data_IF_061425155040
#
_entry.id   IF_061425155040
#
_cell.length_a   1.000
_cell.length_b   1.000
_cell.length_c   1.000
_cell.angle_alpha   90.00
_cell.angle_beta   90.00
_cell.angle_gamma   90.00
#
_symmetry.space_group_name_H-M   'P 1'
#
loop_
_entity.id
_entity.type
_entity.pdbx_description
1 polymer ?
#
# COMPACT_ATOMS: atom_id res chain seq x y z
N UNK A 1 51.67 14.70 -27.26
CA UNK A 1 51.56 14.14 -25.96
C UNK A 1 50.22 13.21 -25.21
N UNK A 2 50.08 12.59 -25.59
CA UNK A 2 48.88 11.35 -25.07
C UNK A 2 49.21 11.00 -23.14
N UNK A 3 48.32 11.72 -22.63
CA UNK A 3 48.18 11.11 -21.03
C UNK A 3 47.35 10.15 -20.54
N UNK A 4 47.73 8.79 -20.30
CA UNK A 4 46.91 8.04 -20.05
C UNK A 4 46.27 8.06 -18.42
N UNK A 5 45.06 8.12 -18.22
CA UNK A 5 44.71 8.66 -16.63
C UNK A 5 44.48 6.67 -16.03
N UNK A 6 45.14 6.56 -14.66
CA UNK A 6 45.02 5.33 -13.87
C UNK A 6 44.16 5.85 -12.85
N UNK A 7 43.15 4.69 -12.99
CA UNK A 7 42.41 4.91 -11.89
C UNK A 7 42.54 4.18 -10.77
N UNK A 8 42.79 4.35 -10.01
CA UNK A 8 42.74 3.86 -8.84
C UNK A 8 41.71 3.06 -7.92
N UNK A 9 41.18 1.71 -7.66
CA UNK A 9 39.90 0.92 -6.98
C UNK A 9 40.77 2.03 -5.20
N UNK A 10 39.85 2.26 -4.94
CA UNK A 10 39.51 2.44 -3.82
C UNK A 10 38.85 0.90 -3.28
N UNK A 11 39.36 0.64 -1.76
CA UNK A 11 39.12 -0.91 -0.51
C UNK A 11 38.00 0.18 0.06
N UNK A 12 36.90 -0.71 0.47
CA UNK A 12 35.57 -0.45 0.91
C UNK A 12 35.68 -1.06 2.53
N UNK A 13 35.59 -0.10 3.56
CA UNK A 13 35.67 -1.34 4.82
C UNK A 13 34.93 -1.66 5.29
N UNK A 14 34.57 -2.68 6.02
CA UNK A 14 33.88 -3.63 6.44
C UNK A 14 32.41 -2.55 7.80
N UNK A 15 31.26 -3.48 7.20
CA UNK A 15 29.98 -2.09 8.52
C UNK A 15 30.20 -2.02 9.21
N UNK A 16 30.02 -0.78 10.34
CA UNK A 16 29.78 -1.11 10.87
C UNK A 16 28.36 -1.94 11.73
N UNK A 17 28.28 -2.36 13.43
CA UNK A 17 27.65 -3.56 14.04
C UNK A 17 26.15 -1.97 14.04
N UNK A 18 25.93 -1.11 14.21
CA UNK A 18 25.03 -0.14 13.96
C UNK A 18 24.87 -0.08 12.60
N UNK A 19 25.63 -0.10 11.95
CA UNK A 19 25.01 0.21 9.97
C UNK A 19 24.31 -1.48 9.95
N UNK A 20 24.88 -2.22 10.47
CA UNK A 20 24.48 -4.00 10.19
C UNK A 20 22.92 -4.21 10.74
N UNK A 21 22.91 -3.16 12.09
CA UNK A 21 21.35 -3.32 12.78
C UNK A 21 20.51 -2.55 12.16
N UNK A 22 20.90 -1.38 11.58
CA UNK A 22 19.88 0.29 10.69
C UNK A 22 19.72 -1.21 9.25
N UNK A 23 20.24 -2.33 8.96
CA UNK A 23 20.13 -2.98 7.63
C UNK A 23 18.83 -3.82 8.09
N UNK A 24 19.17 -4.56 9.51
CA UNK A 24 18.77 -5.78 9.97
C UNK A 24 16.79 -5.14 10.22
N UNK A 25 16.54 -3.87 10.90
CA UNK A 25 15.68 -3.31 11.05
C UNK A 25 15.06 -3.44 9.85
N UNK A 26 15.48 -3.03 8.52
CA UNK A 26 14.99 -2.92 7.31
C UNK A 26 14.33 -4.46 6.47
N UNK A 27 15.39 -5.11 6.90
CA UNK A 27 14.89 -6.67 6.35
C UNK A 27 14.08 -7.11 7.66
N UNK A 28 13.79 -7.07 8.61
CA UNK A 28 13.08 -7.30 9.88
C UNK A 28 11.15 -7.11 9.44
N UNK A 29 10.96 -6.16 8.54
CA UNK A 29 10.20 -4.95 7.94
C UNK A 29 9.55 -5.94 7.00
N UNK A 30 10.58 -6.46 5.98
CA UNK A 30 10.18 -7.69 4.82
C UNK A 30 10.20 -8.94 5.34
N UNK A 31 9.83 -9.32 6.28
CA UNK A 31 9.81 -10.88 7.19
C UNK A 31 8.34 -10.92 6.86
N UNK A 32 7.91 -11.87 6.62
CA UNK A 32 6.04 -12.18 6.96
C UNK A 32 6.36 -12.00 8.73
N UNK A 33 4.70 -11.50 9.32
CA UNK A 33 4.80 -11.06 9.96
C UNK A 33 4.98 -12.21 10.93
N UNK A 34 5.35 -12.03 12.12
CA UNK A 34 5.14 -13.19 12.93
C UNK A 34 3.49 -13.40 13.68
N UNK A 35 3.68 -14.44 13.73
CA UNK A 35 1.86 -15.46 14.19
C UNK A 35 2.65 -15.44 16.15
N UNK A 36 3.73 -15.79 16.42
CA UNK A 36 3.72 -15.96 17.77
C UNK A 36 4.38 -14.54 18.37
N UNK A 37 3.36 -14.69 19.99
CA UNK A 37 3.84 -13.24 20.71
C UNK A 37 4.90 -13.40 21.20
N UNK A 38 5.40 -14.46 21.91
CA UNK A 38 6.39 -14.74 22.50
C UNK A 38 7.60 -14.42 21.61
N UNK A 39 7.77 -13.99 20.31
CA UNK A 39 8.87 -13.94 18.90
C UNK A 39 8.12 -12.28 19.04
N UNK A 40 7.15 -11.98 18.64
CA UNK A 40 7.43 -10.55 18.82
C UNK A 40 7.63 -9.59 19.63
N UNK A 41 7.48 -10.19 21.48
CA UNK A 41 7.59 -9.49 22.25
C UNK A 41 9.42 -9.57 22.59
N UNK A 42 9.74 -10.61 21.75
CA UNK A 42 11.74 -10.40 21.92
C UNK A 42 12.22 -10.06 21.23
N UNK A 43 11.71 -10.04 19.75
CA UNK A 43 11.81 -8.66 18.48
C UNK A 43 11.47 -7.64 19.30
N UNK A 44 10.58 -7.02 20.13
CA UNK A 44 10.21 -5.65 20.46
C UNK A 44 11.33 -5.02 21.47
N UNK A 45 11.74 -5.91 22.46
CA UNK A 45 12.63 -5.75 23.32
C UNK A 45 14.36 -5.26 22.87
N UNK A 46 14.44 -7.15 22.22
CA UNK A 46 15.83 -6.42 21.82
C UNK A 46 15.85 -5.05 21.01
N UNK A 47 14.94 -4.38 20.51
CA UNK A 47 14.78 -3.13 19.41
C UNK A 47 15.16 -2.18 20.48
N UNK A 48 14.37 -2.63 21.35
CA UNK A 48 14.65 -1.28 22.42
C UNK A 48 15.55 -1.35 23.25
N UNK A 49 15.92 -2.14 23.71
CA UNK A 49 17.26 -2.27 23.96
C UNK A 49 18.86 -1.50 23.58
N UNK A 50 18.49 -2.04 22.27
CA UNK A 50 19.72 -1.63 20.95
C UNK A 50 19.11 -0.23 21.03
N UNK A 51 18.28 0.32 21.05
CA UNK A 51 17.53 1.57 21.20
C UNK A 51 17.87 2.56 22.04
N UNK A 52 17.40 2.27 22.96
CA UNK A 52 17.31 3.14 24.14
C UNK A 52 17.77 2.31 25.46
N UNK A 53 18.38 1.34 25.40
CA UNK A 53 19.63 1.35 26.11
C UNK A 53 18.33 0.47 27.92
N UNK A 54 18.79 0.03 28.58
CA UNK A 54 18.24 -0.64 29.85
C UNK A 54 16.56 0.17 30.19
N UNK A 55 15.52 -0.84 30.47
CA UNK A 55 14.52 -0.52 30.82
C UNK A 55 14.28 0.39 31.70
N UNK A 56 14.42 1.89 31.72
CA UNK A 56 13.98 2.93 33.17
C UNK A 56 12.42 3.08 33.25
N UNK A 57 11.57 2.93 32.07
CA UNK A 57 10.29 3.28 31.96
C UNK A 57 9.62 2.77 33.49
N UNK A 58 8.53 2.81 33.67
CA UNK A 58 7.34 3.15 35.26
C UNK A 58 6.39 1.74 34.76
N UNK A 59 6.79 0.81 35.19
CA UNK A 59 5.46 -0.47 35.04
C UNK A 59 4.25 -0.01 34.79
N UNK A 60 3.59 -0.36 33.60
CA UNK A 60 1.97 -0.52 32.94
C UNK A 60 0.99 -0.49 33.97
N UNK A 61 0.24 -0.07 34.36
CA UNK A 61 -0.76 0.01 34.73
C UNK A 61 -1.47 -2.02 34.60
N UNK A 62 -2.50 -2.27 35.81
CA UNK A 62 -2.85 -3.66 35.66
C UNK A 62 -3.88 -3.55 34.74
N UNK A 63 -4.23 -2.77 33.81
CA UNK A 63 -5.37 -3.02 33.05
C UNK A 63 -5.14 -2.93 31.41
N UNK A 64 -3.57 -2.47 31.46
CA UNK A 64 -3.01 -2.03 30.48
C UNK A 64 -1.85 -4.00 29.75
N UNK A 65 -2.60 -4.98 29.78
CA UNK A 65 -1.75 -6.22 29.43
C UNK A 65 -0.63 -6.72 28.29
N UNK A 66 -1.32 -5.78 27.32
CA UNK A 66 0.01 -5.90 26.46
C UNK A 66 1.32 -4.54 26.66
N UNK A 67 0.81 -3.73 27.40
CA UNK A 67 1.77 -2.72 27.78
C UNK A 67 2.91 -3.20 29.02
N UNK A 68 1.95 -3.83 29.59
CA UNK A 68 2.77 -4.91 30.79
C UNK A 68 4.03 -5.67 30.53
N UNK A 69 3.34 -6.56 28.88
CA UNK A 69 3.94 -7.93 28.60
C UNK A 69 5.14 -7.24 27.74
N UNK A 70 4.92 -6.26 27.14
CA UNK A 70 6.23 -5.55 26.18
C UNK A 70 6.94 -4.88 27.32
N UNK A 71 6.73 -4.42 28.30
CA UNK A 71 7.63 -3.72 29.14
C UNK A 71 8.41 -5.18 30.22
N UNK A 72 7.72 -5.66 30.42
CA UNK A 72 8.55 -7.04 31.16
C UNK A 72 9.39 -8.02 30.18
N UNK A 73 8.98 -7.67 28.86
CA UNK A 73 10.20 -8.48 27.86
C UNK A 73 10.96 -7.82 27.98
N UNK A 74 11.20 -6.26 27.82
CA UNK A 74 11.98 -5.30 27.91
C UNK A 74 13.21 -5.28 29.03
N UNK A 75 12.38 -5.34 30.29
CA UNK A 75 12.76 -4.97 31.80
C UNK A 75 13.69 -6.32 32.12
N UNK A 76 13.41 -7.55 31.58
CA UNK A 76 13.70 -8.83 31.59
C UNK A 76 15.55 -9.19 31.20
N UNK A 77 15.77 -7.69 29.57
CA UNK A 77 16.90 -7.92 29.20
C UNK A 77 18.02 -6.60 30.33
N UNK A 78 17.41 -6.11 31.35
CA UNK A 78 18.20 -5.81 32.52
C UNK A 78 19.28 -4.96 31.98
N UNK A 79 20.49 -5.07 32.67
CA UNK A 79 21.72 -4.10 31.90
C UNK A 79 22.63 -4.30 30.74
N UNK A 80 21.48 -5.40 29.44
CA UNK A 80 22.33 -5.61 28.43
C UNK A 80 22.87 -4.47 27.71
N UNK A 81 24.31 -4.22 27.19
CA UNK A 81 24.79 -3.27 26.62
C UNK A 81 23.70 -3.26 25.25
N UNK A 82 24.31 -1.49 24.77
CA UNK A 82 23.21 -1.55 23.39
C UNK A 82 23.72 -2.08 21.88
N UNK A 83 25.15 -2.34 22.21
CA UNK A 83 26.00 -3.24 20.65
C UNK A 83 25.64 -4.42 21.45
N UNK A 84 25.19 -5.13 22.34
CA UNK A 84 25.18 -6.45 22.44
C UNK A 84 23.81 -6.65 21.86
N UNK A 85 22.67 -5.67 22.46
CA UNK A 85 21.26 -5.71 22.02
C UNK A 85 21.22 -5.94 20.47
N UNK A 86 22.01 -5.16 20.11
CA UNK A 86 22.14 -4.99 18.10
C UNK A 86 22.70 -5.77 17.78
N UNK A 87 23.48 -6.50 18.46
CA UNK A 87 24.01 -7.88 17.68
C UNK A 87 22.97 -8.83 17.89
N UNK A 88 22.41 -9.32 19.26
CA UNK A 88 21.20 -10.39 19.29
C UNK A 88 20.08 -10.21 18.35
N UNK A 89 19.95 -8.70 18.15
CA UNK A 89 18.80 -8.45 17.13
C UNK A 89 19.06 -8.51 15.40
N UNK A 90 20.34 -8.30 15.18
CA UNK A 90 20.69 -9.17 13.99
C UNK A 90 21.00 -10.67 14.05
N UNK A 91 20.57 -11.28 14.75
CA UNK A 91 20.91 -12.87 14.55
C UNK A 91 19.47 -13.42 14.96
N UNK A 92 18.71 -12.62 15.63
CA UNK A 92 16.85 -12.96 15.79
C UNK A 92 16.94 -12.86 14.36
N UNK A 93 16.58 -11.45 13.26
CA UNK A 93 16.56 -11.31 12.41
C UNK A 93 16.71 -11.69 11.07
N UNK A 94 18.22 -12.63 11.03
CA UNK A 94 18.84 -13.39 10.76
C UNK A 94 17.66 -15.05 10.83
N UNK A 95 17.96 -15.25 12.16
CA UNK A 95 16.87 -17.00 12.29
C UNK A 95 15.72 -16.94 11.50
N UNK A 96 14.66 -15.67 11.92
CA UNK A 96 13.59 -15.74 10.98
C UNK A 96 13.74 -15.79 9.36
N UNK A 97 14.75 -15.19 8.94
CA UNK A 97 14.73 -14.70 7.64
C UNK A 97 15.07 -16.45 6.78
N UNK A 98 16.07 -17.05 7.73
CA UNK A 98 16.19 -18.22 7.11
C UNK A 98 14.86 -19.36 7.63
N UNK A 99 14.09 -19.45 8.79
CA UNK A 99 13.12 -20.10 8.92
C UNK A 99 11.71 -19.70 8.03
N UNK A 100 11.50 -18.49 7.49
CA UNK A 100 10.98 -17.83 6.08
C UNK A 100 11.81 -18.13 4.92
N UNK A 101 12.72 -18.73 4.41
CA UNK A 101 13.16 -18.76 3.93
C UNK A 101 13.11 -20.92 3.42
N UNK A 102 13.23 -21.42 4.28
CA UNK A 102 12.71 -22.94 4.50
C UNK A 102 11.33 -23.60 4.06
N UNK A 103 10.31 -22.13 4.66
CA UNK A 103 9.00 -22.56 4.02
C UNK A 103 8.81 -22.63 3.03
N UNK A 104 9.71 -21.83 2.03
CA UNK A 104 9.84 -21.56 0.68
C UNK A 104 9.92 -22.30 -0.58
N UNK A 105 10.92 -23.17 -0.15
CA UNK A 105 11.70 -24.16 -0.59
C UNK A 105 11.05 -25.60 -1.32
N UNK A 106 9.87 -25.84 -0.63
CA UNK A 106 8.75 -27.07 -0.69
C UNK A 106 7.89 -27.01 -1.87
N UNK A 107 7.77 -25.81 -2.90
CA UNK A 107 7.02 -25.91 -4.03
C UNK A 107 7.92 -24.66 -5.45
N UNK A 108 8.98 -25.07 -5.81
CA UNK A 108 9.38 -25.36 -7.26
C UNK A 108 9.74 -23.76 -7.57
N UNK A 109 10.63 -23.84 -8.08
CA UNK A 109 11.45 -22.61 -9.50
C UNK A 109 11.17 -23.05 -10.84
N UNK A 110 11.47 -21.98 -11.88
CA UNK A 110 11.57 -20.51 -11.71
C UNK A 110 10.96 -19.42 -13.01
N UNK A 111 11.02 -18.42 -13.01
CA UNK A 111 11.33 -17.58 -13.86
C UNK A 111 11.74 -16.50 -13.58
N UNK A 112 12.53 -15.90 -13.56
CA UNK A 112 13.75 -14.93 -13.52
C UNK A 112 13.18 -13.42 -13.10
N UNK A 113 13.97 -12.87 -11.66
CA UNK A 113 13.05 -11.42 -11.70
C UNK A 113 14.00 -10.41 -12.43
N UNK A 114 12.94 -9.44 -12.51
CA UNK A 114 13.63 -7.82 -13.06
C UNK A 114 12.48 -7.22 -12.47
N UNK A 115 12.87 -5.95 -12.68
CA UNK A 115 13.53 -4.88 -11.16
C UNK A 115 12.22 -5.10 -10.27
N UNK A 116 12.38 -4.48 -8.76
CA UNK A 116 11.32 -3.51 -7.67
C UNK A 116 10.67 -2.95 -8.02
N UNK A 117 9.59 -3.57 -7.65
CA UNK A 117 8.11 -2.46 -8.04
C UNK A 117 7.37 -3.28 -6.88
N UNK A 118 7.16 -1.29 -6.52
CA UNK A 118 6.69 -1.37 -5.34
C UNK A 118 5.09 -1.71 -5.50
N UNK A 119 4.47 -2.14 -6.28
CA UNK A 119 3.05 -2.58 -6.30
C UNK A 119 3.61 -4.26 -7.00
N UNK A 120 3.06 -4.37 -6.07
CA UNK A 120 2.67 -6.15 -5.67
C UNK A 120 1.88 -6.49 -7.34
N UNK A 121 2.10 -7.00 -7.91
CA UNK A 121 1.23 -7.60 -8.88
C UNK A 121 0.98 -9.05 -8.69
N UNK A 122 -0.67 -10.22 -8.83
CA UNK A 122 -0.89 -11.25 -8.31
C UNK A 122 -2.16 -11.28 -9.29
N UNK A 123 -1.65 -12.00 -10.50
CA UNK A 123 -2.55 -12.91 -10.88
C UNK A 123 -3.16 -14.26 -11.38
N UNK A 124 -4.62 -14.16 -11.18
CA UNK A 124 -5.19 -15.73 -10.86
C UNK A 124 -6.40 -15.59 -11.38
N UNK A 125 -7.10 -16.44 -12.04
CA UNK A 125 -8.51 -16.83 -12.49
C UNK A 125 -9.17 -15.91 -13.26
N UNK A 126 -8.35 -15.07 -14.00
CA UNK A 126 -8.74 -13.92 -14.49
C UNK A 126 -9.04 -12.73 -14.03
N UNK A 127 -8.00 -12.30 -12.54
CA UNK A 127 -8.04 -11.58 -11.66
C UNK A 127 -7.01 -10.89 -11.59
N UNK A 128 -6.81 -9.69 -11.83
CA UNK A 128 -5.73 -9.28 -11.46
C UNK A 128 -5.07 -8.44 -10.24
N UNK A 129 -4.82 -8.26 -9.43
CA UNK A 129 -4.81 -7.77 -8.35
C UNK A 129 -3.08 -6.83 -8.21
N UNK A 130 -3.76 -5.05 -8.07
CA UNK A 130 -2.28 -4.58 -7.32
C UNK A 130 -2.74 -3.73 -6.61
N UNK A 131 -1.12 -4.02 -6.00
CA UNK A 131 -1.26 -3.72 -3.92
C UNK A 131 0.00 -3.13 -3.85
N UNK A 132 -0.14 -2.11 -3.09
CA UNK A 132 0.96 -1.46 -2.90
C UNK A 132 0.88 -1.24 -1.33
N UNK A 133 1.90 -1.55 -0.49
CA UNK A 133 2.28 -1.18 1.25
C UNK A 133 2.45 -0.15 1.68
N UNK A 134 2.70 1.11 0.96
CA UNK A 134 2.53 2.75 1.01
C UNK A 134 1.54 3.52 0.99
N UNK A 135 1.89 3.85 2.29
CA UNK A 135 0.65 5.11 2.96
C UNK A 135 0.53 6.00 1.70
N UNK A 136 1.73 6.47 0.98
CA UNK A 136 1.76 7.87 0.29
C UNK A 136 1.84 7.17 -1.27
N UNK A 137 0.68 7.94 -2.10
CA UNK A 137 1.44 7.90 -3.51
C UNK A 137 2.64 8.89 -4.40
N UNK A 138 3.36 8.47 -4.42
CA UNK A 138 4.27 8.86 -5.49
C UNK A 138 4.57 8.65 -6.87
N UNK A 139 5.32 9.11 -7.17
CA UNK A 139 5.74 9.17 -8.58
C UNK A 139 5.64 7.52 -9.25
N UNK A 140 7.05 6.93 -8.23
CA UNK A 140 7.05 5.59 -8.93
C UNK A 140 6.45 4.48 -8.58
N UNK A 141 5.19 4.70 -7.35
CA UNK A 141 4.08 3.87 -7.49
C UNK A 141 2.90 4.12 -8.46
N UNK A 142 2.78 5.53 -9.04
CA UNK A 142 2.31 5.73 -9.85
C UNK A 142 2.73 5.23 -11.34
N UNK A 143 3.93 5.65 -11.52
CA UNK A 143 4.18 4.82 -13.12
C UNK A 143 4.27 3.16 -13.44
N UNK A 144 4.75 2.21 -12.05
CA UNK A 144 4.26 0.90 -12.02
C UNK A 144 2.44 0.61 -11.95
N UNK A 145 1.60 1.22 -11.43
CA UNK A 145 0.23 1.08 -11.59
C UNK A 145 -0.09 1.63 -13.13
N UNK A 146 0.42 2.42 -13.50
CA UNK A 146 0.03 3.14 -15.00
C UNK A 146 0.99 1.99 -15.98
N UNK A 147 2.07 1.12 -15.61
CA UNK A 147 2.66 0.35 -16.64
C UNK A 147 1.36 -1.21 -16.18
N UNK A 148 1.32 -1.82 -15.27
CA UNK A 148 0.58 -2.25 -14.73
C UNK A 148 -1.21 -2.74 -14.83
N UNK A 149 -1.52 -1.15 -15.40
CA UNK A 149 -3.04 -1.33 -15.98
C UNK A 149 -3.04 -1.18 -17.26
N UNK A 150 -1.52 -0.91 -17.87
CA UNK A 150 -1.64 -0.78 -19.28
C UNK A 150 -1.09 -2.40 -20.11
N UNK A 151 -0.69 -3.19 -18.90
CA UNK A 151 0.05 -4.54 -19.22
C UNK A 151 -1.74 -5.15 -19.05
N UNK A 152 -2.26 -4.89 -18.67
CA UNK A 152 -3.74 -5.60 -17.89
C UNK A 152 -4.52 -5.68 -19.09
N UNK A 153 -4.85 -4.07 -19.89
CA UNK A 153 -5.65 -3.88 -20.87
C UNK A 153 -5.46 -4.40 -22.27
N UNK A 154 -3.62 -5.32 -22.15
CA UNK A 154 -3.61 -5.67 -23.34
C UNK A 154 -3.86 -7.44 -23.16
N UNK A 155 -4.02 -7.84 -21.73
CA UNK A 155 -4.56 -8.65 -21.84
C UNK A 155 -5.69 -9.61 -21.51
N UNK A 156 -6.55 -10.16 -22.99
CA UNK A 156 -7.45 -10.33 -23.05
C UNK A 156 -8.16 -11.82 -21.92
N UNK A 157 -7.67 -12.68 -21.37
CA UNK A 157 -7.60 -13.28 -20.18
C UNK A 157 -8.09 -12.50 -18.56
N UNK A 158 -8.16 -11.38 -18.73
CA UNK A 158 -8.75 -10.78 -18.04
C UNK A 158 -9.62 -10.31 -17.01
N UNK A 159 -10.42 -10.71 -16.52
CA UNK A 159 -11.57 -10.23 -16.18
C UNK A 159 -12.28 -8.94 -15.59
N UNK A 160 -10.72 -9.10 -14.51
CA UNK A 160 -11.36 -7.96 -13.28
C UNK A 160 -10.03 -7.89 -13.33
N UNK A 161 -9.62 -6.16 -12.69
CA UNK A 161 -8.30 -5.45 -12.11
C UNK A 161 -8.57 -4.90 -10.91
N UNK A 162 -8.28 -5.73 -9.63
CA UNK A 162 -8.46 -5.16 -8.19
C UNK A 162 -7.16 -4.49 -7.48
N UNK A 163 -7.38 -3.19 -7.63
CA UNK A 163 -6.48 -1.75 -6.78
C UNK A 163 -6.83 -2.43 -5.37
N UNK A 164 -5.80 -2.78 -4.89
CA UNK A 164 -5.74 -2.39 -3.40
C UNK A 164 -4.66 -2.24 -2.37
N UNK A 165 -4.78 -1.04 -2.13
CA UNK A 165 -3.61 -0.60 -1.14
C UNK A 165 -3.65 -1.85 0.34
N UNK A 166 -2.50 -2.11 0.52
CA UNK A 166 -2.47 -2.38 2.03
C UNK A 166 -2.20 -1.84 3.10
N UNK A 167 -2.19 -0.30 3.17
CA UNK A 167 -2.31 0.82 4.09
C UNK A 167 -3.05 1.58 3.23
N UNK A 168 -3.41 2.66 4.35
CA UNK A 168 -4.13 3.73 4.11
C UNK A 168 -3.57 4.80 2.97
N UNK A 169 -4.34 5.07 1.99
CA UNK A 169 -3.92 6.12 1.40
C UNK A 169 -4.11 7.86 1.85
N UNK A 170 -2.96 8.14 2.62
CA UNK A 170 -3.12 9.28 3.46
C UNK A 170 -2.64 10.75 2.87
N UNK A 171 -1.27 10.61 1.59
CA UNK A 171 -0.71 11.53 1.03
C UNK A 171 -0.89 11.56 -0.29
N UNK A 172 -0.20 12.38 -1.48
CA UNK A 172 0.11 12.28 -2.79
C UNK A 172 1.03 13.05 -3.44
N UNK A 173 2.41 12.78 -3.44
CA UNK A 173 2.69 14.01 -3.78
C UNK A 173 3.28 13.62 -5.63
N UNK A 174 2.16 13.15 -6.18
CA UNK A 174 2.74 13.24 -7.61
C UNK A 174 2.29 14.17 -8.64
N UNK A 175 3.50 14.18 -9.94
CA UNK A 175 3.32 15.80 -10.35
C UNK A 175 2.05 15.20 -11.40
N UNK A 176 1.19 16.57 -12.18
CA UNK A 176 0.47 16.29 -12.85
C UNK A 176 0.50 15.57 -13.91
N UNK A 177 1.86 15.65 -14.64
CA UNK A 177 1.66 14.65 -15.70
C UNK A 177 1.46 13.35 -15.37
N UNK A 178 2.08 12.33 -14.17
CA UNK A 178 1.92 11.13 -13.55
C UNK A 178 -0.25 11.16 -13.71
N UNK A 179 -0.50 12.23 -13.09
CA UNK A 179 -2.08 11.82 -12.91
C UNK A 179 -2.96 12.11 -13.73
N UNK A 180 -2.02 13.01 -14.81
CA UNK A 180 -2.91 12.34 -16.27
C UNK A 180 -2.67 10.88 -16.93
N UNK A 181 -1.07 10.28 -16.58
CA UNK A 181 -1.02 9.35 -17.32
C UNK A 181 -2.12 7.72 -16.65
N UNK A 182 -1.94 8.49 -15.13
CA UNK A 182 -3.06 7.24 -14.46
C UNK A 182 -4.22 7.29 -14.71
N UNK A 183 -5.05 8.30 -14.91
CA UNK A 183 -6.34 8.51 -15.30
C UNK A 183 -7.05 7.95 -16.46
N UNK A 184 -5.69 8.35 -17.54
CA UNK A 184 -5.92 7.89 -18.88
C UNK A 184 -6.04 6.32 -18.81
N UNK A 185 -4.84 6.06 -18.01
CA UNK A 185 -4.51 4.35 -17.86
C UNK A 185 -5.88 3.45 -17.13
N UNK A 186 -6.63 4.31 -16.46
CA UNK A 186 -8.10 3.91 -15.57
C UNK A 186 -9.00 3.81 -16.51
N UNK A 187 -8.71 4.75 -17.56
CA UNK A 187 -9.93 4.88 -18.48
C UNK A 187 -9.80 4.06 -19.55
N UNK A 188 -8.35 3.87 -20.08
CA UNK A 188 -8.44 2.87 -21.24
C UNK A 188 -8.64 1.45 -20.62
N UNK A 189 -8.46 1.18 -19.41
CA UNK A 189 -8.68 -0.55 -18.94
C UNK A 189 -9.92 -1.09 -19.44
N UNK A 190 -10.51 -2.12 -20.45
CA UNK A 190 -11.42 -2.82 -20.71
C UNK A 190 -11.71 -3.55 -20.03
N UNK A 191 -11.24 -3.73 -18.52
CA UNK A 191 -12.03 -4.62 -17.15
C UNK A 191 -12.71 -3.50 -16.52
N UNK A 192 -13.34 -4.46 -15.92
CA UNK A 192 -14.33 -3.75 -14.06
C UNK A 192 -12.68 -3.27 -13.40
N UNK A 193 -12.68 -2.69 -12.88
CA UNK A 193 -11.93 -1.99 -11.98
C UNK A 193 -12.24 -1.84 -10.39
N UNK A 194 -11.95 -2.48 -9.24
CA UNK A 194 -11.94 -3.10 -7.94
C UNK A 194 -11.08 -2.19 -7.28
N UNK A 195 -12.01 -1.12 -6.23
CA UNK A 195 -11.11 -0.67 -5.38
C UNK A 195 -11.47 -1.24 -4.16
N UNK A 196 -9.93 -1.50 -3.03
CA UNK A 196 -10.31 -2.22 -2.02
C UNK A 196 -9.90 -1.41 -1.23
N UNK A 197 -10.63 -0.31 0.42
CA UNK A 197 -10.22 0.12 0.69
C UNK A 197 -9.79 0.51 2.23
N UNK A 198 -8.75 -0.05 3.48
CA UNK A 198 -9.20 -0.57 4.69
C UNK A 198 -8.77 0.48 5.16
N UNK A 199 -8.45 1.57 5.13
CA UNK A 199 -7.86 3.00 6.10
C UNK A 199 -8.44 4.42 5.51
N UNK A 200 -7.84 5.21 6.05
CA UNK A 200 -8.30 6.39 5.63
C UNK A 200 -7.97 6.64 4.24
N UNK A 201 -8.18 7.74 3.52
CA UNK A 201 -8.28 7.55 1.97
C UNK A 201 -8.44 8.96 1.49
N UNK A 202 -7.53 9.37 1.11
CA UNK A 202 -7.18 11.08 0.69
C UNK A 202 -6.67 11.65 -0.72
N UNK A 203 -6.53 12.76 -1.15
CA UNK A 203 -6.00 13.38 -2.39
C UNK A 203 -6.14 12.26 -3.73
N UNK A 204 -5.32 11.95 -3.98
CA UNK A 204 -5.13 11.04 -5.16
C UNK A 204 -5.86 9.54 -4.94
N UNK A 205 -5.86 9.02 -3.67
CA UNK A 205 -6.74 7.73 -3.45
C UNK A 205 -8.02 7.97 -3.53
N UNK A 206 -8.75 9.25 -3.18
CA UNK A 206 -10.25 9.39 -3.39
C UNK A 206 -10.12 9.10 -4.59
N UNK A 207 -9.41 9.53 -5.47
CA UNK A 207 -9.73 10.01 -7.05
C UNK A 207 -9.67 8.61 -7.63
N UNK A 208 -8.69 7.38 -7.04
CA UNK A 208 -8.48 6.14 -7.95
C UNK A 208 -10.18 5.30 -7.40
N UNK A 209 -10.29 5.59 -6.33
CA UNK A 209 -11.76 4.95 -5.54
C UNK A 209 -12.92 5.56 -6.47
N UNK A 210 -12.77 6.94 -6.36
CA UNK A 210 -13.72 7.85 -7.25
C UNK A 210 -14.15 7.11 -9.17
N UNK A 211 -13.51 6.46 -9.86
CA UNK A 211 -12.93 5.87 -10.65
C UNK A 211 -12.83 4.55 -11.15
N UNK A 212 -12.94 3.66 -9.97
CA UNK A 212 -13.39 2.57 -10.13
C UNK A 212 -14.53 1.93 -9.93
N UNK A 213 -15.27 0.81 -10.55
CA UNK A 213 -16.37 0.75 -11.10
C UNK A 213 -17.34 0.07 -9.68
N UNK A 214 -16.51 -0.79 -8.89
CA UNK A 214 -16.41 -1.33 -7.73
C UNK A 214 -16.02 -0.47 -6.52
N UNK A 215 -16.31 -0.55 -5.54
CA UNK A 215 -15.36 0.08 -4.09
C UNK A 215 -16.53 -1.19 -2.99
N UNK A 216 -15.10 -1.91 -2.23
CA UNK A 216 -14.87 -2.32 -1.71
C UNK A 216 -14.60 -1.20 0.06
N UNK A 217 -15.07 -1.50 1.06
CA UNK A 217 -14.34 -0.46 1.93
C UNK A 217 -14.85 -0.98 3.33
N UNK A 218 -13.56 -1.08 4.23
CA UNK A 218 -13.78 -1.46 5.12
C UNK A 218 -14.54 -0.72 6.20
N UNK A 219 -15.02 -0.87 7.21
CA UNK A 219 -16.34 -0.20 8.16
C UNK A 219 -15.40 1.19 8.53
N UNK A 220 -13.94 1.02 9.01
CA UNK A 220 -13.19 2.07 9.68
C UNK A 220 -12.88 3.04 8.40
N UNK A 221 -13.10 2.50 7.36
CA UNK A 221 -12.44 3.61 6.32
C UNK A 221 -13.42 5.02 6.12
N UNK A 222 -12.56 6.09 5.51
CA UNK A 222 -12.82 7.53 5.39
C UNK A 222 -12.29 8.08 4.82
N UNK A 223 -12.82 8.90 4.08
CA UNK A 223 -12.72 9.87 3.13
C UNK A 223 -12.30 11.05 3.19
N UNK A 224 -10.99 11.55 2.55
CA UNK A 224 -10.57 13.72 2.78
C UNK A 224 -10.24 13.82 1.77
N UNK A 225 -10.22 15.20 1.70
CA UNK A 225 -9.77 15.46 0.24
C UNK A 225 -8.76 17.03 0.74
N UNK A 226 -7.90 17.58 0.60
CA UNK A 226 -7.47 19.00 0.65
C UNK A 226 -8.09 19.92 -0.15
N UNK A 227 -8.49 21.27 0.43
CA UNK A 227 -8.65 22.70 -0.43
C UNK A 227 -7.65 22.65 -1.48
N UNK A 228 -7.92 22.69 -3.01
CA UNK A 228 -7.61 22.82 -4.41
C UNK A 228 -6.95 21.22 -4.83
N UNK A 229 -7.61 20.14 -4.74
CA UNK A 229 -7.50 19.11 -5.34
C UNK A 229 -8.09 18.94 -6.80
N UNK A 230 -7.26 18.38 -7.67
CA UNK A 230 -7.48 18.37 -9.23
C UNK A 230 -8.60 18.14 -9.19
N UNK A 231 -8.92 18.96 -11.01
CA UNK A 231 -10.54 18.88 -11.16
C UNK A 231 -10.79 17.50 -11.53
N UNK A 232 -9.93 16.58 -11.69
CA UNK A 232 -10.70 15.27 -12.80
C UNK A 232 -11.24 14.83 -11.31
N UNK A 233 -10.20 15.08 -9.83
CA UNK A 233 -10.78 14.10 -9.09
C UNK A 233 -12.59 14.68 -8.47
N UNK A 234 -12.32 16.06 -8.57
CA UNK A 234 -13.96 16.66 -7.77
C UNK A 234 -14.98 16.43 -9.52
N UNK A 235 -14.78 16.37 -10.72
CA UNK A 235 -15.58 15.82 -11.61
C UNK A 235 -15.98 13.89 -11.26
N UNK A 236 -15.27 13.06 -11.13
CA UNK A 236 -15.46 11.95 -10.50
C UNK A 236 -15.83 11.69 -9.28
N UNK A 237 -16.04 12.75 -8.08
CA UNK A 237 -16.92 12.57 -7.06
C UNK A 237 -18.25 13.20 -7.42
N UNK A 238 -18.44 14.15 -7.89
CA UNK A 238 -19.73 14.75 -8.47
C UNK A 238 -20.47 13.54 -9.13
N UNK A 239 -19.91 13.17 -10.20
CA UNK A 239 -20.82 12.37 -10.96
C UNK A 239 -21.16 10.99 -9.35
N UNK A 240 -20.61 10.28 -8.91
CA UNK A 240 -20.80 9.07 -8.01
C UNK A 240 -21.91 9.85 -6.82
N UNK A 241 -21.21 10.88 -5.76
CA UNK A 241 -21.78 11.33 -4.79
C UNK A 241 -22.60 12.49 -5.12
N UNK A 242 -23.04 12.82 -5.99
CA UNK A 242 -23.65 14.03 -6.49
C UNK A 242 -22.88 15.91 -5.50
N UNK A 243 -23.78 16.46 -6.51
CA UNK A 243 -22.79 18.16 -6.00
C UNK A 243 -22.91 18.37 -4.78
N UNK A 244 -24.17 17.82 -3.81
CA UNK A 244 -24.14 18.49 -2.20
C UNK A 244 -23.18 18.08 -1.63
N UNK A 245 -22.95 16.26 -1.59
CA UNK A 245 -21.82 15.53 -1.16
C UNK A 245 -20.46 15.77 -1.14
N UNK A 246 -20.13 15.62 -2.47
CA UNK A 246 -19.19 16.44 -3.01
C UNK A 246 -18.55 17.25 -2.83
N UNK A 247 -19.37 18.44 -2.73
CA UNK A 247 -18.77 19.69 -2.15
C UNK A 247 -18.48 20.05 -0.82
N UNK A 248 -19.23 19.24 0.30
CA UNK A 248 -18.50 18.74 1.60
C UNK A 248 -17.27 18.39 1.50
N UNK A 249 -16.48 17.50 1.01
CA UNK A 249 -15.28 17.22 0.70
C UNK A 249 -14.27 18.06 0.11
N UNK A 250 -15.01 18.44 -1.14
CA UNK A 250 -14.15 19.77 -1.75
C UNK A 250 -13.80 20.99 -1.83
N UNK A 251 -14.88 21.50 -1.08
CA UNK A 251 -14.87 22.98 -0.14
C UNK A 251 -14.72 23.01 1.11
N UNK A 252 -15.17 22.36 2.08
CA UNK A 252 -15.48 22.05 3.49
C UNK A 252 -14.18 21.34 4.13
N UNK A 253 -13.79 20.92 3.19
CA UNK A 253 -12.33 19.92 3.54
C UNK A 253 -12.93 18.43 4.57
N UNK A 254 -14.63 18.50 4.48
CA UNK A 254 -14.81 17.38 5.52
C UNK A 254 -14.66 16.08 5.50
N UNK A 255 -14.28 15.29 6.90
CA UNK A 255 -13.92 13.45 6.22
C UNK A 255 -14.99 13.38 6.45
N UNK A 256 -15.42 12.61 5.19
CA UNK A 256 -16.79 11.41 5.50
C UNK A 256 -16.48 9.91 5.45
N UNK A 257 -17.51 9.42 6.62
CA UNK A 257 -17.32 8.06 6.61
C UNK A 257 -17.80 7.62 5.43
N UNK A 258 -17.36 6.13 5.56
CA UNK A 258 -18.33 5.04 4.64
C UNK A 258 -19.93 4.84 4.80
N UNK A 259 -20.05 5.06 6.06
CA UNK A 259 -21.79 5.37 6.22
C UNK A 259 -22.27 6.47 5.59
N UNK A 260 -21.46 7.82 5.59
CA UNK A 260 -21.92 8.75 4.65
C UNK A 260 -21.51 8.90 2.98
N UNK A 261 -20.65 7.81 2.89
CA UNK A 261 -19.92 7.63 1.22
C UNK A 261 -21.12 6.97 0.15
N UNK A 262 -22.38 6.96 0.40
CA UNK A 262 -23.20 6.65 -0.48
C UNK A 262 -23.55 6.61 -1.77
N UNK A 263 -22.93 6.24 -2.78
CA UNK A 263 -22.75 5.97 -4.30
C UNK A 263 -21.01 6.27 -4.10
N UNK A 264 -20.05 6.58 -3.51
CA UNK A 264 -19.00 6.03 -3.54
C UNK A 264 -18.60 5.15 -3.24
N UNK A 265 -18.99 4.07 -2.20
CA UNK A 265 -18.84 2.90 -1.55
C UNK A 265 -20.00 2.07 -2.59
N UNK A 266 -19.88 0.69 -3.12
CA UNK A 266 -20.45 -0.29 -3.05
C UNK A 266 -20.65 -1.05 -2.04
N UNK A 267 -19.58 -1.69 -1.26
CA UNK A 267 -19.81 -2.55 -0.14
C UNK A 267 -18.67 -2.46 0.50
N UNK A 268 -19.61 -2.23 1.98
CA UNK A 268 -19.07 -2.08 3.11
C UNK A 268 -18.65 -3.24 4.06
N UNK A 269 -17.45 -3.89 4.10
CA UNK A 269 -16.97 -5.35 4.69
C UNK A 269 -16.75 -4.57 5.77
N UNK A 270 -16.93 -5.66 7.06
CA UNK A 270 -16.70 -5.85 8.30
C UNK A 270 -15.67 -7.36 8.94
N UNK A 271 -14.86 -6.89 9.47
CA UNK A 271 -13.94 -7.70 9.98
C UNK A 271 -12.28 -7.57 9.89
N UNK A 272 -11.66 -8.61 9.98
CA UNK A 272 -10.23 -8.07 9.85
C UNK A 272 -9.24 -9.28 9.48
N UNK A 273 -8.17 -9.14 8.83
CA UNK A 273 -7.34 -9.97 8.22
C UNK A 273 -8.08 -11.04 7.32
N UNK A 274 -7.79 -12.34 7.56
CA UNK A 274 -8.13 -13.79 6.88
C UNK A 274 -9.48 -13.25 6.17
N UNK A 275 -10.60 -12.64 7.45
CA UNK A 275 -12.23 -12.80 7.34
C UNK A 275 -12.31 -11.62 6.14
N UNK A 276 -11.79 -10.82 6.88
CA UNK A 276 -11.90 -9.27 5.60
C UNK A 276 -11.37 -9.62 3.86
N UNK A 277 -9.94 -10.47 3.85
CA UNK A 277 -9.70 -10.78 2.62
C UNK A 277 -10.51 -11.97 1.68
N UNK A 278 -10.93 -12.81 2.66
CA UNK A 278 -12.19 -13.89 2.65
C UNK A 278 -13.43 -13.07 1.88
N UNK A 279 -13.52 -12.32 2.58
CA UNK A 279 -15.06 -11.44 1.79
C UNK A 279 -14.19 -10.74 0.45
N UNK A 280 -13.56 -9.93 0.13
CA UNK A 280 -13.48 -9.31 -0.95
C UNK A 280 -12.87 -10.42 -1.91
N UNK A 281 -12.71 -11.65 -1.62
CA UNK A 281 -12.35 -12.39 -2.72
C UNK A 281 -13.85 -13.12 -3.43
N UNK A 282 -14.89 -13.39 -2.26
CA UNK A 282 -15.81 -13.57 -2.63
C UNK A 282 -16.84 -13.08 -3.60
N UNK A 283 -16.44 -11.34 -3.21
CA UNK A 283 -17.20 -10.37 -4.32
C UNK A 283 -16.32 -10.51 -5.74
N UNK A 284 -14.89 -10.36 -5.19
CA UNK A 284 -14.02 -10.47 -6.80
C UNK A 284 -14.26 -11.27 -7.92
N UNK A 285 -14.44 -12.79 -6.59
CA UNK A 285 -14.71 -13.84 -7.73
C UNK A 285 -16.81 -14.24 -8.53
N UNK A 286 -17.23 -13.17 -7.91
CA UNK A 286 -18.56 -12.89 -8.39
C UNK A 286 -18.90 -12.02 -9.81
N UNK A 287 -17.77 -11.45 -9.73
CA UNK A 287 -17.12 -10.35 -10.78
C UNK A 287 -16.54 -11.23 -11.96
N UNK A 288 -15.55 -12.59 -11.98
CA UNK A 288 -14.83 -13.03 -12.50
C UNK A 288 -14.94 -14.57 -13.20
N UNK A 289 -16.30 -14.37 -12.06
CA UNK A 289 -17.42 -16.19 -12.87
C UNK A 289 -18.04 -15.41 -14.22
N UNK A 290 -18.51 -14.32 -13.96
CA UNK A 290 -19.08 -13.38 -15.22
C UNK A 290 -18.43 -13.89 -16.87
N UNK A 291 -19.06 -13.83 -17.62
CA UNK A 291 -18.55 -13.59 -19.21
C UNK A 291 -17.51 -12.02 -18.82
N UNK A 292 -16.61 -11.84 -20.19
CA UNK A 292 -16.16 -10.80 -19.50
C UNK A 292 -16.68 -9.56 -19.96
N UNK A 293 -17.57 -8.68 -18.91
CA UNK A 293 -18.45 -8.04 -19.44
C UNK A 293 -17.92 -6.52 -19.65
N UNK A 294 -18.27 -6.20 -20.93
CA UNK A 294 -17.57 -4.77 -21.47
C UNK A 294 -18.22 -3.71 -20.52
N UNK A 295 -19.31 -3.69 -20.19
CA UNK A 295 -20.08 -2.74 -18.91
C UNK A 295 -19.20 -2.00 -17.97
N UNK A 296 -18.03 -2.02 -17.87
CA UNK A 296 -17.12 -1.65 -17.37
C UNK A 296 -16.91 0.10 -17.86
N UNK A 297 -17.15 -0.07 -19.05
CA UNK A 297 -17.60 1.36 -20.23
C UNK A 297 -18.51 2.28 -19.86
N UNK A 298 -19.63 1.99 -19.36
CA UNK A 298 -20.65 2.82 -18.78
C UNK A 298 -20.04 4.13 -18.37
N UNK A 299 -20.31 3.90 -17.46
CA UNK A 299 -19.23 5.55 -16.32
C UNK A 299 -18.37 5.70 -16.94
N UNK A 300 -16.77 5.35 -16.93
CA UNK A 300 -15.90 5.94 -17.54
C UNK A 300 -16.09 6.36 -19.13
N UNK A 301 -16.52 5.29 -19.71
CA UNK A 301 -16.39 6.33 -20.94
C UNK A 301 -17.62 7.25 -21.05
N UNK A 302 -18.58 7.45 -20.44
CA UNK A 302 -19.32 8.91 -20.45
C UNK A 302 -18.76 9.96 -19.29
N UNK A 303 -18.11 9.62 -19.05
CA UNK A 303 -17.01 10.42 -18.16
C UNK A 303 -15.94 11.05 -18.67
N UNK A 304 -15.35 9.93 -19.80
CA UNK A 304 -14.06 10.22 -20.39
C UNK A 304 -13.86 11.38 -20.85
N UNK A 305 -14.80 12.09 -21.62
CA UNK A 305 -14.88 13.33 -22.17
C UNK A 305 -14.73 14.21 -21.53
N UNK A 306 -15.32 14.17 -20.18
CA UNK A 306 -15.53 15.87 -19.16
C UNK A 306 -14.52 14.95 -18.24
N UNK A 307 -13.75 13.90 -18.17
CA UNK A 307 -12.43 13.96 -17.16
C UNK A 307 -10.93 14.06 -18.35
N UNK A 308 -11.13 14.40 -19.46
CA UNK A 308 -10.55 14.84 -20.30
C UNK A 308 -10.09 16.26 -20.03
N UNK A 309 -11.37 16.75 -20.32
CA UNK A 309 -10.95 18.37 -20.41
C UNK A 309 -10.81 18.95 -18.87
N UNK A 310 -11.42 18.12 -17.79
CA UNK A 310 -10.93 18.64 -16.62
C UNK A 310 -9.20 18.51 -16.88
N UNK A 311 -8.48 17.15 -17.22
CA UNK A 311 -7.51 17.08 -16.94
C UNK A 311 -6.50 18.10 -18.06
N UNK A 312 -6.88 18.58 -18.68
CA UNK A 312 -6.12 19.51 -19.88
C UNK A 312 -6.50 20.63 -19.10
N UNK A 313 -7.33 21.36 -18.48
CA UNK A 313 -7.39 22.24 -17.94
C UNK A 313 -6.71 22.77 -16.33
N UNK A 314 -6.53 21.32 -15.82
CA UNK A 314 -5.86 21.35 -14.68
C UNK A 314 -3.95 21.45 -14.94
N UNK A 315 -3.79 20.98 -16.10
CA UNK A 315 -2.06 21.32 -16.89
C UNK A 315 -2.07 22.34 -17.22
N UNK A 316 -3.34 23.12 -17.40
CA UNK A 316 -3.06 24.52 -17.86
C UNK A 316 -2.82 25.32 -16.61
N UNK A 317 -3.12 25.09 -15.57
CA UNK A 317 -3.28 26.11 -14.14
C UNK A 317 -1.93 26.01 -13.51
N UNK A 318 -0.83 24.73 -13.91
CA UNK A 318 0.22 24.30 -13.34
C UNK A 318 1.44 25.62 -13.93
#
# INVERSE_FOLDING_TARGET
MLLRRVHRRAFASAPSIRALFDEKIALGKTLPPLDDNQTKLEMYALFKQATDGPCTQPKPGMFDFVGKAKWEAWANLGSMGQDEAMKSYCDFIDALAAKAGRSAEAAAAPTKPTPNTDVQTTASHGVLTLGWTQSTLDDETIDSLVDALQAAAANDSLKVVVLQPKASIAHSTVSKAREVALVNALLACPTPIVAVVTGPTSGVGVGLVALADVVLAHATTTFALQPATSSWIAHSLIAKLGHIRANALLFLGEKISVGAAHGLVTRVLVGSGADFDAQVAARVQLLSQGPRIDLALLYRRQAAAQLQAALAADQQRA
#
